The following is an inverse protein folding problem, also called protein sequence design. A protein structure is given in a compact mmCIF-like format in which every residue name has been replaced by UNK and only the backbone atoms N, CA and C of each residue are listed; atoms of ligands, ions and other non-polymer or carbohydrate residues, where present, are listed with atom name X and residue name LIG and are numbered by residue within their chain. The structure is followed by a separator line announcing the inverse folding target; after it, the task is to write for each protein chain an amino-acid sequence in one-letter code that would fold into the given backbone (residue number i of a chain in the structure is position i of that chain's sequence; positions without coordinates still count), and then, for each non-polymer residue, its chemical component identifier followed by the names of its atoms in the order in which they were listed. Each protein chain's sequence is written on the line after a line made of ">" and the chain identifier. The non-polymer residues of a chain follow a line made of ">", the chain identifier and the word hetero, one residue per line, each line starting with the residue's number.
data_IF_246813850117
#
_entry.id   IF_246813850117
#
_cell.length_a   1.000
_cell.length_b   1.000
_cell.length_c   1.000
_cell.angle_alpha   90.00
_cell.angle_beta   90.00
_cell.angle_gamma   90.00
#
_symmetry.space_group_name_H-M   'P 1'
#
loop_
_entity.id
_entity.type
_entity.pdbx_description
1 polymer ?
#
# COMPACT_ATOMS: atom_id res chain seq x y z
N UNK A 1 -2.14 6.79 26.91
CA UNK A 1 -3.76 6.63 26.14
C UNK A 1 -4.01 7.73 25.52
N UNK A 2 -3.93 8.79 24.96
CA UNK A 2 -4.12 10.05 24.55
C UNK A 2 -5.84 9.57 24.68
N UNK A 3 -6.40 10.38 24.80
CA UNK A 3 -8.32 10.57 24.63
C UNK A 3 -9.25 10.25 23.27
N UNK A 4 -8.18 10.35 22.65
CA UNK A 4 -9.09 10.46 21.11
C UNK A 4 -8.00 10.25 20.76
N UNK A 5 -7.14 9.03 20.23
CA UNK A 5 -6.35 8.51 19.94
C UNK A 5 -5.88 8.45 18.11
N UNK A 6 -5.25 9.39 18.04
CA UNK A 6 -5.08 9.71 16.04
C UNK A 6 -3.71 8.51 16.65
N UNK A 7 -3.40 7.60 15.53
CA UNK A 7 -2.26 7.01 15.34
C UNK A 7 -1.27 8.03 15.04
N UNK A 8 -0.56 8.29 16.01
CA UNK A 8 1.01 8.93 16.03
C UNK A 8 1.96 7.76 15.22
N UNK A 9 1.82 7.08 15.06
CA UNK A 9 2.58 5.84 14.70
C UNK A 9 1.31 4.30 13.96
N UNK A 10 1.30 3.91 13.34
CA UNK A 10 0.68 2.80 12.11
C UNK A 10 1.11 1.27 12.97
N UNK A 11 1.15 0.61 13.76
CA UNK A 11 1.66 -0.39 14.58
C UNK A 11 0.57 -1.42 13.82
N UNK A 12 1.15 -2.86 13.69
CA UNK A 12 -0.02 -3.89 13.32
C UNK A 12 -0.85 -4.17 14.45
N UNK A 13 -2.65 -4.27 14.03
CA UNK A 13 -3.53 -4.76 15.04
C UNK A 13 -3.23 -5.89 15.61
N UNK A 14 -2.71 -6.62 15.10
CA UNK A 14 -2.29 -7.85 15.28
C UNK A 14 -0.70 -8.36 15.24
N UNK A 15 0.39 -8.76 16.45
CA UNK A 15 1.30 -8.80 16.08
C UNK A 15 1.38 -10.28 15.46
N UNK A 16 0.84 -11.03 14.89
CA UNK A 16 0.80 -12.12 14.17
C UNK A 16 0.91 -11.57 12.64
N UNK A 17 0.88 -10.68 12.48
CA UNK A 17 1.10 -9.90 10.95
C UNK A 17 2.25 -9.74 11.01
N UNK A 18 3.12 -9.05 11.95
CA UNK A 18 4.80 -9.08 12.05
C UNK A 18 5.51 -10.61 11.97
N UNK A 19 4.80 -11.38 12.72
CA UNK A 19 5.66 -13.33 12.65
C UNK A 19 5.37 -13.42 11.68
N UNK A 20 4.33 -13.27 10.84
CA UNK A 20 4.06 -13.31 9.27
C UNK A 20 5.06 -12.94 8.34
N UNK A 21 5.46 -12.21 8.47
CA UNK A 21 6.86 -10.95 8.13
C UNK A 21 7.78 -11.98 7.86
N UNK A 22 8.34 -12.71 9.25
CA UNK A 22 9.44 -13.56 9.32
C UNK A 22 9.00 -15.01 8.89
N UNK A 23 8.38 -15.10 9.14
CA UNK A 23 7.46 -17.08 8.57
C UNK A 23 7.90 -16.59 6.96
N UNK A 24 7.57 -15.70 6.28
CA UNK A 24 7.91 -15.75 5.02
C UNK A 24 8.79 -15.93 4.69
N UNK A 25 10.16 -14.83 5.57
CA UNK A 25 11.28 -14.87 4.89
C UNK A 25 12.15 -16.12 5.38
N UNK A 26 11.77 -16.45 5.99
CA UNK A 26 12.07 -18.33 6.69
C UNK A 26 11.55 -19.05 5.52
N UNK A 27 10.19 -18.82 5.04
CA UNK A 27 10.22 -20.01 4.01
C UNK A 27 11.05 -19.96 2.78
N UNK A 28 11.49 -18.62 2.81
CA UNK A 28 11.78 -18.42 0.96
C UNK A 28 13.40 -17.92 1.55
N UNK A 29 14.16 -17.95 2.29
CA UNK A 29 15.57 -18.25 2.72
C UNK A 29 16.25 -16.91 2.64
N UNK A 30 15.01 -16.19 2.76
CA UNK A 30 15.17 -14.44 2.65
C UNK A 30 16.03 -13.55 4.15
N UNK A 31 17.04 -12.91 3.91
CA UNK A 31 17.53 -12.26 5.41
C UNK A 31 16.91 -10.91 5.31
N UNK A 32 16.15 -10.35 6.69
CA UNK A 32 15.99 -9.16 6.73
C UNK A 32 17.17 -8.12 6.58
N UNK A 33 18.31 -8.16 6.93
CA UNK A 33 19.28 -7.03 6.36
C UNK A 33 19.12 -6.48 5.04
N UNK A 34 18.75 -7.00 3.92
CA UNK A 34 18.71 -6.16 2.80
C UNK A 34 17.14 -5.14 2.31
N UNK A 35 15.88 -6.10 3.54
CA UNK A 35 14.81 -5.40 3.72
C UNK A 35 15.38 -3.77 4.95
N UNK A 36 16.34 -4.20 5.63
CA UNK A 36 16.66 -2.77 6.49
C UNK A 36 17.34 -1.72 6.07
N UNK A 37 18.19 -1.76 5.30
CA UNK A 37 19.15 -1.00 4.10
C UNK A 37 18.62 -0.56 3.56
N UNK A 38 17.44 -1.19 2.34
CA UNK A 38 16.57 -0.10 1.91
C UNK A 38 15.74 0.60 2.77
N UNK A 39 15.14 0.13 3.67
CA UNK A 39 14.08 0.85 4.28
C UNK A 39 14.92 2.14 4.90
N UNK A 40 16.05 1.80 5.50
CA UNK A 40 17.04 3.24 5.72
C UNK A 40 17.37 3.91 4.90
N UNK A 41 17.75 3.78 3.55
CA UNK A 41 18.28 4.51 2.42
C UNK A 41 16.82 4.96 1.87
N UNK A 42 15.88 4.21 1.73
CA UNK A 42 14.34 5.34 1.49
C UNK A 42 14.37 6.42 2.33
N UNK A 43 14.32 5.90 3.75
CA UNK A 43 14.25 7.24 4.35
C UNK A 43 15.32 8.28 4.32
N UNK A 44 17.10 7.83 3.96
CA UNK A 44 17.57 8.68 4.13
C UNK A 44 17.67 9.29 3.26
N UNK A 45 16.62 9.03 1.68
CA UNK A 45 16.95 9.68 0.31
C UNK A 45 15.90 10.66 0.63
N UNK A 46 14.52 10.46 1.23
CA UNK A 46 13.55 11.13 1.23
C UNK A 46 13.90 12.38 1.96
N UNK A 47 14.37 12.45 3.51
CA UNK A 47 14.85 12.80 4.60
C UNK A 47 15.84 14.01 3.57
N UNK A 48 16.77 13.87 2.71
CA UNK A 48 17.46 14.67 2.42
C UNK A 48 17.27 15.36 1.57
N UNK A 49 15.60 14.81 0.84
CA UNK A 49 15.10 15.69 -0.53
C UNK A 49 14.74 17.04 0.47
N UNK A 50 14.72 18.51 -0.90
CA UNK A 50 14.43 19.57 -0.59
C UNK A 50 12.71 19.46 -0.82
N UNK A 51 12.22 18.37 -1.05
CA UNK A 51 10.89 18.29 -1.02
C UNK A 51 9.70 18.63 0.11
N UNK A 52 9.24 19.74 0.39
CA UNK A 52 8.79 20.21 1.86
C UNK A 52 7.45 19.03 1.80
N UNK A 53 6.80 18.29 1.07
CA UNK A 53 5.65 17.60 1.63
C UNK A 53 6.10 16.46 1.82
N UNK A 54 7.51 15.51 1.67
CA UNK A 54 7.84 14.80 2.26
C UNK A 54 8.72 15.01 3.96
N UNK A 55 9.05 16.06 4.22
CA UNK A 55 9.21 16.06 5.97
C UNK A 55 8.59 15.90 6.67
N UNK A 56 9.05 15.39 7.82
CA UNK A 56 8.61 14.37 8.37
C UNK A 56 6.89 14.46 9.46
N UNK A 57 6.59 15.71 9.41
CA UNK A 57 5.47 16.81 10.29
C UNK A 57 4.51 16.50 8.94
N UNK A 58 4.63 16.60 7.93
CA UNK A 58 3.84 16.42 6.39
C UNK A 58 3.25 15.40 6.24
N UNK A 59 4.73 14.18 7.04
CA UNK A 59 4.18 12.64 6.38
C UNK A 59 3.10 12.24 7.41
N UNK A 60 2.85 13.06 8.67
CA UNK A 60 1.98 12.91 9.83
C UNK A 60 1.11 12.79 9.61
N UNK A 61 0.81 14.67 8.88
CA UNK A 61 -0.50 15.23 8.61
C UNK A 61 -1.39 14.10 7.13
N UNK A 62 -0.47 13.56 6.63
CA UNK A 62 -0.89 12.66 5.47
C UNK A 62 -1.87 11.52 5.96
N UNK A 63 -1.13 10.99 7.44
CA UNK A 63 -1.76 9.95 7.87
C UNK A 63 -3.17 10.74 8.84
N UNK A 64 -2.79 12.23 9.34
CA UNK A 64 -4.10 12.28 9.79
C UNK A 64 -5.58 12.64 9.00
N UNK A 65 -4.68 12.93 8.16
CA UNK A 65 -5.69 13.04 6.68
C UNK A 65 -6.75 12.21 5.65
N UNK A 66 -6.07 11.06 5.63
CA UNK A 66 -6.11 9.77 5.47
C UNK A 66 -7.12 9.23 6.59
N UNK A 67 -7.14 9.41 8.11
CA UNK A 67 -7.56 9.08 9.43
C UNK A 67 -8.81 9.36 9.03
N UNK A 68 -9.00 10.91 8.90
CA UNK A 68 -9.96 11.73 8.67
C UNK A 68 -11.23 11.19 7.56
N UNK A 69 -10.46 11.04 6.71
CA UNK A 69 -11.48 10.44 5.16
C UNK A 69 -11.70 9.05 5.52
N UNK A 70 -11.34 7.95 5.95
CA UNK A 70 -10.85 6.85 5.87
C UNK A 70 -12.25 6.32 7.28
N UNK A 71 -11.48 7.07 8.54
CA UNK A 71 -12.11 6.61 9.49
C UNK A 71 -13.24 7.42 10.06
N UNK A 72 -12.74 8.49 10.35
CA UNK A 72 -13.61 9.29 10.79
C UNK A 72 -15.13 9.90 9.90
N UNK A 73 -14.73 9.69 9.05
CA UNK A 73 -16.19 9.57 8.14
C UNK A 73 -16.71 8.23 7.73
N UNK A 74 -15.97 7.25 7.98
CA UNK A 74 -16.12 5.56 7.52
C UNK A 74 -17.28 5.46 6.31
N UNK A 75 -16.40 6.20 5.03
CA UNK A 75 -16.74 5.88 4.12
C UNK A 75 -16.82 3.93 3.35
N UNK A 76 -17.26 3.49 2.50
CA UNK A 76 -16.91 2.43 2.12
C UNK A 76 -15.68 2.37 1.50
N UNK A 77 -14.63 1.36 1.62
CA UNK A 77 -13.63 1.45 1.06
C UNK A 77 -13.26 -0.04 0.38
N UNK A 78 -12.45 -0.29 -1.24
CA UNK A 78 -11.85 -0.96 -2.24
C UNK A 78 -10.85 -1.15 -2.06
N UNK A 79 -10.31 -2.10 -1.61
CA UNK A 79 -8.77 -2.20 -2.00
C UNK A 79 -8.73 -3.09 -3.53
N UNK A 80 -8.09 -2.30 -4.52
CA UNK A 80 -7.40 -2.90 -5.66
C UNK A 80 -6.58 -4.00 -5.04
N UNK A 81 -6.45 -5.02 -5.80
CA UNK A 81 -5.75 -6.13 -6.18
C UNK A 81 -5.32 -6.50 -7.21
N UNK A 82 -3.93 -7.33 -7.43
CA UNK A 82 -3.39 -7.47 -8.84
C UNK A 82 -4.41 -8.45 -10.16
N UNK A 83 -5.28 -8.82 -9.17
CA UNK A 83 -6.32 -9.89 -10.67
C UNK A 83 -7.63 -8.95 -10.83
N UNK A 84 -7.73 -7.70 -10.41
CA UNK A 84 -8.82 -6.87 -10.58
C UNK A 84 -9.22 -6.66 -12.11
N UNK A 85 -10.71 -7.24 -12.27
CA UNK A 85 -11.16 -6.86 -13.89
C UNK A 85 -11.58 -5.50 -13.67
N UNK A 86 -11.83 -4.47 -15.18
CA UNK A 86 -12.43 -3.36 -15.55
C UNK A 86 -13.69 -3.58 -14.86
N UNK A 87 -14.50 -4.50 -15.03
CA UNK A 87 -16.63 -4.50 -14.87
C UNK A 87 -16.22 -4.81 -13.12
N UNK A 88 -15.43 -5.40 -12.24
CA UNK A 88 -15.57 -4.94 -10.88
C UNK A 88 -15.52 -3.78 -10.28
N UNK A 89 -14.39 -2.96 -11.15
CA UNK A 89 -14.20 -1.58 -10.76
C UNK A 89 -15.00 -0.51 -11.24
N UNK A 90 -15.86 -0.79 -12.19
CA UNK A 90 -17.33 -0.09 -12.60
C UNK A 90 -18.34 -0.30 -12.16
N UNK A 91 -18.28 -1.73 -11.65
CA UNK A 91 -19.32 -1.86 -10.62
C UNK A 91 -18.88 -1.10 -9.04
N UNK A 92 -17.98 -0.90 -8.78
CA UNK A 92 -17.65 -0.55 -7.37
C UNK A 92 -17.65 1.19 -7.49
N UNK A 93 -17.57 1.68 -8.76
CA UNK A 93 -17.54 3.26 -9.64
C UNK A 93 -19.12 3.91 -9.53
N UNK A 94 -20.10 2.80 -8.86
CA UNK A 94 -21.72 3.05 -8.99
C UNK A 94 -22.15 3.81 -7.69
N UNK A 95 -20.89 3.59 -6.46
CA UNK A 95 -21.47 3.76 -5.75
C UNK A 95 -19.80 5.01 -5.22
N UNK A 96 -20.00 5.79 -3.96
CA UNK A 96 -19.29 6.66 -3.45
C UNK A 96 -18.00 5.96 -2.49
N UNK A 97 -17.69 4.51 -3.19
CA UNK A 97 -16.91 3.86 -2.70
C UNK A 97 -15.22 4.51 -2.77
N UNK A 98 -14.22 4.98 -1.66
CA UNK A 98 -12.67 5.21 -1.76
C UNK A 98 -12.37 4.28 -2.44
N UNK A 99 -11.54 4.23 -3.22
CA UNK A 99 -10.25 3.45 -3.88
C UNK A 99 -9.03 3.18 -3.05
N UNK A 100 -8.10 1.93 -2.34
CA UNK A 100 -7.09 2.05 -1.93
C UNK A 100 -6.34 0.87 -3.26
N UNK A 101 -5.68 1.70 -4.05
CA UNK A 101 -4.67 0.71 -4.66
C UNK A 101 -3.49 -0.08 -4.55
N UNK A 102 -3.20 -1.49 -4.53
CA UNK A 102 -2.29 -1.81 -4.25
C UNK A 102 -1.48 -2.46 -5.86
N UNK A 103 -0.74 -1.19 -5.65
CA UNK A 103 0.64 -1.20 -6.51
C UNK A 103 0.10 -1.39 -7.98
N UNK A 104 0.48 -2.15 -8.56
CA UNK A 104 0.18 -2.44 -10.75
C UNK A 104 -1.04 -2.70 -10.65
N UNK A 105 -2.18 -2.74 -9.91
CA UNK A 105 -3.60 -2.93 -9.83
C UNK A 105 -4.41 -1.39 -10.58
N UNK A 106 -3.61 -0.45 -10.34
CA UNK A 106 -3.28 0.85 -11.08
C UNK A 106 -3.95 0.61 -12.94
N UNK A 107 -3.38 0.06 -12.58
CA UNK A 107 -3.60 -0.75 -14.47
C UNK A 107 -4.49 -1.38 -14.92
N UNK A 108 -6.00 -1.40 -14.30
CA UNK A 108 -7.06 -1.33 -14.81
C UNK A 108 -7.64 -0.57 -14.62
N UNK A 109 -7.30 1.26 -14.40
CA UNK A 109 -8.00 1.94 -14.23
C UNK A 109 -8.09 3.04 -15.85
N UNK A 110 -6.88 2.35 -16.13
CA UNK A 110 -6.82 2.36 -17.96
C UNK A 110 -7.26 1.87 -18.66
N UNK A 111 -8.14 1.21 -18.57
CA UNK A 111 -9.08 -0.43 -19.26
C UNK A 111 -10.23 0.38 -19.54
N UNK A 112 -11.20 0.89 -18.43
CA UNK A 112 -12.35 1.59 -18.12
C UNK A 112 -12.64 2.80 -19.23
N UNK A 113 -13.74 3.20 -19.60
CA UNK A 113 -13.85 4.89 -20.57
C UNK A 113 -12.91 5.60 -19.85
N UNK A 114 -12.72 6.43 -20.38
CA UNK A 114 -12.17 7.88 -20.15
C UNK A 114 -12.85 8.32 -18.76
N UNK A 115 -14.19 8.82 -19.14
CA UNK A 115 -15.39 9.59 -18.08
C UNK A 115 -14.91 8.79 -17.10
N UNK A 116 -15.15 7.53 -16.96
CA UNK A 116 -15.10 6.33 -15.78
C UNK A 116 -13.72 6.32 -15.47
N UNK A 117 -12.40 6.68 -16.04
CA UNK A 117 -11.05 6.41 -15.34
C UNK A 117 -10.94 7.91 -14.52
N UNK A 118 -11.48 9.05 -14.51
CA UNK A 118 -11.25 9.74 -14.16
C UNK A 118 -11.78 10.03 -13.15
N UNK A 119 -13.28 9.44 -12.76
CA UNK A 119 -13.90 9.10 -11.59
C UNK A 119 -13.32 8.28 -10.70
N UNK A 120 -12.56 7.28 -10.91
CA UNK A 120 -11.70 5.81 -10.67
C UNK A 120 -10.45 6.83 -9.80
N UNK A 121 -9.95 7.80 -10.53
CA UNK A 121 -8.78 8.16 -9.85
C UNK A 121 -9.26 9.19 -9.20
N UNK A 122 -10.34 10.30 -9.31
CA UNK A 122 -10.84 11.38 -8.27
C UNK A 122 -11.19 10.51 -6.83
N UNK A 123 -11.34 8.53 -7.41
CA UNK A 123 -11.83 8.46 -6.07
C UNK A 123 -10.56 7.53 -5.03
N UNK A 124 -9.72 7.62 -5.64
CA UNK A 124 -8.43 7.36 -4.81
C UNK A 124 -8.40 8.23 -3.49
N UNK A 125 -7.78 7.24 -2.72
CA UNK A 125 -7.84 8.04 -1.34
C UNK A 125 -6.20 7.69 -1.22
N UNK A 126 -5.52 6.53 -1.22
CA UNK A 126 -3.72 6.36 -1.51
C UNK A 126 -3.85 5.16 -2.30
N UNK A 127 -2.39 4.94 -2.46
CA UNK A 127 -1.54 3.73 -3.29
C UNK A 127 -1.02 3.24 -2.37
N UNK A 128 -1.24 1.90 -2.13
CA UNK A 128 0.48 1.08 -1.08
C UNK A 128 0.90 0.81 -2.60
N UNK A 129 2.14 0.62 -2.22
CA UNK A 129 3.36 0.38 -3.52
C UNK A 129 4.84 0.07 -2.71
N UNK A 130 5.28 -0.93 -3.64
CA UNK A 130 6.29 -1.14 -3.45
C UNK A 130 7.48 -0.35 -4.64
N UNK A 131 7.06 0.43 -5.25
CA UNK A 131 6.89 1.26 -6.86
C UNK A 131 7.35 0.35 -8.09
N UNK A 132 7.29 -0.96 -8.02
CA UNK A 132 7.43 -1.62 -8.84
C UNK A 132 6.03 -1.84 -9.92
N UNK A 133 4.63 -1.85 -9.53
CA UNK A 133 3.36 -1.26 -10.62
C UNK A 133 3.61 -0.79 -12.24
N UNK A 134 4.40 -0.48 -12.36
CA UNK A 134 4.86 0.46 -13.87
C UNK A 134 4.08 1.98 -14.24
N UNK A 135 3.65 1.95 -15.18
CA UNK A 135 3.08 3.05 -15.35
C UNK A 135 2.14 3.59 -14.53
N UNK A 136 1.41 2.64 -14.04
CA UNK A 136 -0.10 2.73 -13.19
C UNK A 136 0.46 3.21 -11.62
N UNK A 137 1.67 3.00 -10.82
CA UNK A 137 1.95 3.57 -9.97
C UNK A 137 2.79 5.22 -10.52
N UNK A 138 3.37 4.80 -11.49
CA UNK A 138 3.95 6.71 -11.54
C UNK A 138 2.97 7.67 -12.00
N UNK A 139 1.78 7.52 -12.69
CA UNK A 139 0.33 8.06 -13.19
C UNK A 139 -0.02 8.49 -11.22
N UNK A 140 -0.33 7.62 -10.62
CA UNK A 140 -0.71 7.77 -9.05
C UNK A 140 0.12 9.23 -8.95
N UNK A 141 1.30 8.98 -9.40
CA UNK A 141 2.26 10.02 -8.59
C UNK A 141 1.83 11.06 -9.08
N UNK A 142 1.75 10.80 -10.28
CA UNK A 142 2.10 12.53 -11.24
C UNK A 142 0.41 13.07 -10.93
N UNK A 143 -0.33 12.21 -10.20
CA UNK A 143 -1.78 13.34 -10.08
C UNK A 143 -1.57 13.45 -8.49
N UNK A 144 -0.68 13.13 -8.07
CA UNK A 144 -0.49 13.61 -6.15
C UNK A 144 -1.29 12.97 -5.59
N UNK A 145 -1.37 11.55 -5.48
CA UNK A 145 -2.68 10.66 -5.06
C UNK A 145 -1.33 10.32 -3.80
N UNK A 146 -1.73 10.61 -2.62
CA UNK A 146 -0.45 9.77 -1.14
C UNK A 146 -0.17 8.18 -0.97
N UNK A 147 0.93 8.18 -1.19
CA UNK A 147 1.62 7.05 -1.36
C UNK A 147 2.15 6.39 -0.02
N UNK A 148 1.47 5.39 0.34
CA UNK A 148 2.25 4.55 1.51
C UNK A 148 3.51 3.45 0.75
N UNK A 149 4.62 4.06 0.28
CA UNK A 149 5.70 3.76 -0.04
C UNK A 149 5.83 2.60 1.15
N UNK A 150 6.67 1.36 0.55
CA UNK A 150 7.49 0.63 1.12
C UNK A 150 8.72 0.14 0.58
N UNK A 151 9.96 -0.40 1.23
CA UNK A 151 10.78 -0.69 1.05
C UNK A 151 11.09 -2.24 0.82
N UNK A 152 11.51 -2.96 0.80
CA UNK A 152 12.56 -4.40 1.11
C UNK A 152 13.82 -4.53 -0.11
N UNK A 153 14.52 -5.57 0.01
CA UNK A 153 15.74 -6.11 -0.17
C UNK A 153 16.09 -5.94 -2.18
N UNK A 154 14.72 -5.82 -2.75
CA UNK A 154 14.89 -6.50 -4.05
C UNK A 154 14.24 -4.55 -5.19
N UNK A 155 13.24 -3.98 -4.18
CA UNK A 155 12.88 -3.00 -4.70
C UNK A 155 13.76 -1.69 -5.42
N UNK A 156 14.93 -1.41 -4.85
CA UNK A 156 15.68 -0.34 -4.63
C UNK A 156 15.27 0.77 -5.46
N UNK A 157 15.42 0.08 -6.71
CA UNK A 157 16.01 0.46 -7.85
C UNK A 157 14.59 1.65 -8.33
N UNK A 158 13.05 0.89 -8.41
CA UNK A 158 12.01 1.04 -8.63
C UNK A 158 11.40 2.35 -7.70
N UNK A 159 11.89 2.51 -6.16
CA UNK A 159 11.63 3.42 -5.51
C UNK A 159 12.57 4.56 -5.62
N UNK A 160 13.88 4.22 -5.61
CA UNK A 160 14.51 5.48 -5.81
C UNK A 160 14.43 5.93 -7.47
N UNK A 161 13.65 5.61 -8.33
CA UNK A 161 13.15 6.09 -9.90
C UNK A 161 11.81 7.05 -9.40
N UNK A 162 11.17 6.34 -8.70
CA UNK A 162 9.82 7.36 -8.57
C UNK A 162 10.14 8.25 -7.23
N UNK A 163 10.74 8.13 -6.53
CA UNK A 163 11.24 9.08 -5.32
C UNK A 163 11.98 10.71 -6.98
N UNK A 164 12.56 10.17 -7.81
CA UNK A 164 13.07 11.06 -8.38
C UNK A 164 12.34 11.62 -9.14
N UNK A 165 11.63 11.29 -10.18
CA UNK A 165 10.39 11.37 -10.97
C UNK A 165 9.91 12.58 -9.97
N UNK A 166 8.68 12.06 -9.15
CA UNK A 166 8.28 12.17 -8.22
C UNK A 166 8.71 14.00 -7.62
N UNK A 167 10.07 14.00 -6.88
CA UNK A 167 10.40 14.95 -6.57
C UNK A 167 10.64 16.38 -7.75
N UNK A 168 10.80 15.67 -9.02
CA UNK A 168 10.92 16.79 -9.95
C UNK A 168 9.64 17.56 -10.25
N UNK A 169 8.44 16.72 -9.75
CA UNK A 169 7.13 17.33 -9.93
C UNK A 169 6.67 18.90 -8.79
N UNK A 170 6.09 19.87 -9.95
CA UNK A 170 5.49 20.79 -9.88
C UNK A 170 4.63 20.24 -7.91
N UNK A 171 3.83 19.32 -8.00
CA UNK A 171 2.85 18.87 -6.86
C UNK A 171 3.49 17.11 -6.78
N UNK A 172 4.40 16.89 -5.58
CA UNK A 172 4.88 15.89 -5.67
C UNK A 172 3.72 15.07 -4.40
N UNK A 173 3.39 13.81 -4.99
CA UNK A 173 2.69 12.81 -4.23
C UNK A 173 2.90 12.95 -2.55
N UNK A 174 2.46 13.53 -1.89
CA UNK A 174 2.39 12.67 -0.29
C UNK A 174 3.11 11.27 -0.16
N UNK A 175 4.40 11.37 0.95
CA UNK A 175 4.63 9.93 1.25
C UNK A 175 4.19 9.68 2.38
N UNK A 176 3.95 8.09 2.70
CA UNK A 176 4.07 7.41 4.35
C UNK A 176 4.67 6.34 4.09
N UNK A 177 5.96 6.40 4.79
CA UNK A 177 7.42 5.12 4.93
C UNK A 177 6.59 4.40 5.44
N UNK A 178 6.43 3.01 5.21
CA UNK A 178 6.09 1.94 5.94
C UNK A 178 7.84 0.75 5.30
N UNK A 179 7.35 -0.10 6.73
CA UNK A 179 8.85 -1.38 5.86
C UNK A 179 8.30 -2.55 6.65
N UNK A 180 9.18 -3.54 6.42
CA UNK A 180 8.65 -4.80 7.35
C UNK A 180 9.91 -5.65 7.99
N UNK A 181 10.55 -4.62 8.63
CA UNK A 181 11.96 -5.31 9.19
C UNK A 181 10.97 -5.48 11.12
N UNK A 182 11.76 -6.21 11.58
CA UNK A 182 11.62 -6.42 13.08
C UNK A 182 12.00 -5.09 13.90
N UNK A 183 12.92 -4.51 13.46
CA UNK A 183 13.37 -3.39 14.28
C UNK A 183 12.70 -2.36 13.60
N UNK A 184 12.26 -1.18 14.82
CA UNK A 184 11.87 0.22 14.69
C UNK A 184 12.62 1.06 13.85
N UNK A 185 12.03 1.74 12.88
CA UNK A 185 12.59 2.42 12.12
C UNK A 185 11.46 4.20 12.46
N UNK A 186 12.49 5.00 13.28
CA UNK A 186 11.98 6.63 13.23
C UNK A 186 11.84 7.29 12.51
N UNK A 187 10.46 7.18 11.97
CA UNK A 187 9.87 8.25 10.58
C UNK A 187 9.66 7.27 9.95
N UNK A 188 9.61 5.57 9.79
CA UNK A 188 8.34 4.51 9.23
C UNK A 188 7.90 4.05 10.19
N UNK A 189 6.88 3.39 9.48
CA UNK A 189 6.13 2.49 10.27
C UNK A 189 6.02 0.67 9.58
N UNK A 190 5.48 -0.13 10.50
CA UNK A 190 5.26 -1.51 9.96
C UNK A 190 3.63 -2.00 10.36
N UNK A 191 2.92 -1.42 9.58
CA UNK A 191 1.50 -2.26 10.07
C UNK A 191 1.43 -3.68 9.74
N UNK A 192 2.00 -4.11 9.35
CA UNK A 192 2.29 -5.49 9.13
C UNK A 192 2.34 -5.99 7.45
N UNK A 193 1.28 -7.07 6.92
CA UNK A 193 1.66 -7.42 5.50
C UNK A 193 2.79 -7.45 4.65
N UNK A 194 2.63 -8.28 3.61
CA UNK A 194 4.47 -8.58 2.73
C UNK A 194 3.91 -8.43 0.84
N UNK A 195 2.63 -8.28 0.42
CA UNK A 195 2.59 -7.88 -0.48
C UNK A 195 1.86 -6.66 -1.07
N UNK A 196 1.89 -6.11 -2.00
CA UNK A 196 1.12 -4.71 -1.48
C UNK A 196 -0.45 -4.75 -1.11
N UNK A 197 -0.89 -5.74 -1.29
CA UNK A 197 -2.49 -6.14 -1.33
C UNK A 197 -3.14 -6.16 0.22
N UNK A 198 -2.14 -7.01 0.98
CA UNK A 198 -2.39 -7.55 2.36
C UNK A 198 -1.57 -6.56 3.09
N UNK A 199 -0.95 -5.69 2.79
CA UNK A 199 0.07 -4.44 3.06
C UNK A 199 -1.23 -3.36 3.03
N UNK A 200 -1.76 -3.29 2.24
CA UNK A 200 -3.18 -2.37 2.16
C UNK A 200 -4.13 -2.29 3.03
N UNK A 201 -4.43 -4.13 3.29
CA UNK A 201 -5.60 -4.29 4.34
C UNK A 201 -4.60 -4.35 5.53
N UNK A 202 -3.25 -3.79 5.75
CA UNK A 202 -2.97 -4.11 7.37
C UNK A 202 -3.15 -2.87 7.76
N UNK A 203 -2.48 -1.62 6.49
CA UNK A 203 -2.55 -0.03 6.69
C UNK A 203 -3.83 0.51 7.15
N UNK A 204 -5.15 -0.26 6.57
CA UNK A 204 -6.53 0.48 6.61
C UNK A 204 -6.58 0.04 7.84
N UNK A 205 -6.35 -1.31 8.78
CA UNK A 205 -6.91 -1.85 9.92
C UNK A 205 -5.96 -0.76 11.17
N UNK A 206 -4.52 -0.96 10.82
CA UNK A 206 -3.80 0.02 11.72
C UNK A 206 -4.05 1.83 11.65
N UNK A 207 -4.50 2.17 10.69
CA UNK A 207 -5.16 3.19 10.60
C UNK A 207 -6.79 3.44 11.24
N UNK A 208 -7.47 2.20 11.79
CA UNK A 208 -8.26 2.25 12.32
C UNK A 208 -9.95 1.72 11.52
N UNK A 209 -9.99 1.52 10.43
CA UNK A 209 -10.81 1.47 9.49
C UNK A 209 -11.33 0.17 10.03
N UNK A 210 -12.79 0.40 10.03
CA UNK A 210 -13.53 -1.10 10.53
C UNK A 210 -13.98 -2.39 9.12
N UNK A 211 -13.32 -3.08 9.65
CA UNK A 211 -13.78 -5.01 8.72
C UNK A 211 -14.87 -4.51 7.71
N UNK A 212 -15.93 -4.25 8.15
CA UNK A 212 -17.16 -3.78 7.49
C UNK A 212 -17.58 -2.82 6.51
N UNK A 213 -16.47 -2.04 6.52
CA UNK A 213 -16.35 -0.68 5.47
C UNK A 213 -15.07 -1.88 4.28
N UNK A 214 -14.65 -2.48 4.61
CA UNK A 214 -13.58 -2.88 3.47
C UNK A 214 -14.05 -3.90 2.67
N UNK A 215 -13.73 -3.59 1.44
CA UNK A 215 -14.05 -4.55 0.25
C UNK A 215 -12.34 -5.16 -0.10
N UNK A 216 -12.35 -6.31 -0.68
CA UNK A 216 -11.10 -6.83 -1.39
C UNK A 216 -11.63 -6.80 -2.39
N UNK A 217 -10.86 -5.93 -3.69
CA UNK A 217 -11.56 -6.94 -5.44
C UNK A 217 -10.17 -7.14 -5.67
N UNK A 218 -10.12 -7.93 -7.13
CA UNK A 218 -9.04 -8.77 -7.46
C UNK A 218 -8.36 -8.80 -6.73
N UNK A 219 -8.28 -9.66 -5.44
CA UNK A 219 -8.29 -9.85 -4.67
C UNK A 219 -7.74 -11.71 -4.67
N UNK A 220 -6.83 -12.48 -4.98
CA UNK A 220 -6.79 -13.56 -4.98
C UNK A 220 -5.47 -14.99 -4.84
N UNK A 221 -5.84 -15.57 -4.12
CA UNK A 221 -4.91 -16.84 -3.92
C UNK A 221 -4.55 -18.07 -4.38
N UNK A 222 -5.15 -18.29 -5.50
CA UNK A 222 -5.32 -19.71 -6.14
C UNK A 222 -4.59 -19.24 -7.56
N UNK A 223 -4.18 -18.04 -8.52
CA UNK A 223 -3.92 -17.54 -9.04
C UNK A 223 -3.34 -15.74 -9.34
N UNK A 224 -2.06 -15.94 -10.08
CA UNK A 224 -1.59 -14.81 -10.10
C UNK A 224 -2.37 -13.75 -10.97
N UNK A 225 -3.07 -12.49 -10.21
CA UNK A 225 -3.24 -11.61 -11.13
C UNK A 225 -3.10 -10.57 -12.56
N UNK A 226 -2.99 -10.16 -13.64
CA UNK A 226 -2.69 -9.74 -14.68
C UNK A 226 -2.13 -8.35 -14.41
N UNK A 227 -2.13 -7.91 -13.31
CA UNK A 227 -1.36 -6.67 -12.73
C UNK A 227 -0.50 -6.72 -11.54
N UNK A 228 0.14 -8.41 -11.74
CA UNK A 228 0.79 -8.41 -10.89
C UNK A 228 1.99 -7.99 -11.68
N UNK A 229 3.75 -7.52 -11.01
CA UNK A 229 4.82 -6.99 -11.64
C UNK A 229 5.57 -8.57 -12.34
N UNK A 230 6.21 -8.27 -12.67
CA UNK A 230 7.50 -9.29 -13.15
C UNK A 230 8.03 -9.91 -12.41
N UNK A 231 7.54 -11.15 -12.56
CA UNK A 231 7.83 -12.43 -11.22
C UNK A 231 7.88 -13.71 -11.50
N UNK A 232 8.18 -14.70 -10.89
CA UNK A 232 8.69 -15.99 -11.32
C UNK A 232 7.43 -16.52 -10.27
N UNK A 233 6.17 -17.30 -11.39
CA UNK A 233 4.99 -17.59 -11.26
C UNK A 233 4.85 -18.42 -9.72
N UNK A 234 5.82 -19.30 -9.94
CA UNK A 234 5.61 -20.06 -8.48
C UNK A 234 5.86 -19.76 -7.23
N UNK A 235 6.45 -18.67 -7.35
CA UNK A 235 7.00 -17.84 -6.22
C UNK A 235 6.29 -16.66 -5.92
N UNK A 236 5.53 -16.47 -6.57
CA UNK A 236 4.35 -15.51 -6.60
C UNK A 236 3.20 -16.05 -5.82
N UNK A 237 2.60 -17.48 -6.46
CA UNK A 237 1.63 -18.14 -6.05
C UNK A 237 1.90 -18.63 -4.17
N UNK A 238 3.12 -18.84 -3.64
CA UNK A 238 3.54 -19.06 -2.44
C UNK A 238 3.31 -17.79 -1.59
N UNK A 239 3.42 -16.88 -1.82
CA UNK A 239 3.30 -15.30 -1.67
C UNK A 239 1.89 -15.02 -1.21
N UNK A 240 1.36 -15.49 -2.47
CA UNK A 240 -0.18 -15.00 -2.36
C UNK A 240 -1.03 -15.76 -1.04
N UNK A 241 -0.47 -17.48 -0.86
CA UNK A 241 -1.06 -17.64 0.33
C UNK A 241 -0.73 -17.28 1.43
N UNK A 242 0.40 -16.79 1.68
CA UNK A 242 0.57 -15.93 2.99
C UNK A 242 -0.03 -14.54 3.61
N UNK A 243 -0.60 -13.75 1.72
CA UNK A 243 -1.46 -12.67 1.82
C UNK A 243 -2.54 -13.04 2.32
N UNK A 244 -3.13 -14.22 2.13
CA UNK A 244 -4.76 -15.05 2.53
C UNK A 244 -4.27 -15.16 3.97
N UNK A 245 -3.73 -15.53 4.53
CA UNK A 245 -3.29 -15.79 5.82
C UNK A 245 -3.43 -14.55 6.61
N UNK A 246 -2.32 -13.57 6.10
CA UNK A 246 -2.59 -12.16 6.79
C UNK A 246 -4.04 -11.60 6.26
N UNK A 247 -4.64 -11.97 5.38
CA UNK A 247 -6.52 -11.50 5.31
C UNK A 247 -7.01 -12.29 6.44
N UNK A 248 -7.12 -13.41 6.33
CA UNK A 248 -7.47 -14.54 7.72
C UNK A 248 -7.56 -13.91 8.94
N UNK A 249 -6.10 -12.95 9.27
CA UNK A 249 -5.81 -12.66 10.85
C UNK A 249 -6.38 -11.44 11.21
N UNK A 250 -7.00 -10.43 9.92
CA UNK A 250 -7.43 -9.82 9.92
C UNK A 250 -9.16 -9.59 9.72
N UNK A 251 -9.62 -10.81 9.65
CA UNK A 251 -10.87 -10.88 9.51
C UNK A 251 -11.80 -10.40 7.90
N UNK A 252 -10.68 -10.37 7.37
CA UNK A 252 -10.96 -9.94 5.51
C UNK A 252 -11.05 -10.75 3.98
N UNK A 253 -10.61 -12.26 5.07
CA UNK A 253 -10.87 -13.30 4.50
C UNK A 253 -11.16 -14.12 4.97
N UNK A 254 -12.46 -15.21 3.98
CA UNK A 254 -13.51 -16.55 4.51
C UNK A 254 -13.39 -17.41 3.68
N UNK A 255 -13.41 -18.82 3.87
CA UNK A 255 -13.11 -19.63 2.68
C UNK A 255 -14.95 -19.96 2.32
#
# INVERSE_FOLDING_TARGET
>A
MTPYGYPAELEPVDTSLLNLQDEVRDYFGWGELKDLESAEDLLKTVEQSSVRVWERHYRGASISNLYRRLVIRGPSVAILGAAIEPEELIDTLESPTLLIIADGAAGVISEIPKSLSEKAWSRVACMVSDADGGEGTYKAARRSIPIVLHAHGDNREDWLELIKESGSQNEPPELILTHQTSSRIPGMHNPGGFTDGDRAACFLASLGVKNHNIRLLGTNSHSVGRWSGETHEPTKLEKLKWMEQSLRILGLWTD
#
